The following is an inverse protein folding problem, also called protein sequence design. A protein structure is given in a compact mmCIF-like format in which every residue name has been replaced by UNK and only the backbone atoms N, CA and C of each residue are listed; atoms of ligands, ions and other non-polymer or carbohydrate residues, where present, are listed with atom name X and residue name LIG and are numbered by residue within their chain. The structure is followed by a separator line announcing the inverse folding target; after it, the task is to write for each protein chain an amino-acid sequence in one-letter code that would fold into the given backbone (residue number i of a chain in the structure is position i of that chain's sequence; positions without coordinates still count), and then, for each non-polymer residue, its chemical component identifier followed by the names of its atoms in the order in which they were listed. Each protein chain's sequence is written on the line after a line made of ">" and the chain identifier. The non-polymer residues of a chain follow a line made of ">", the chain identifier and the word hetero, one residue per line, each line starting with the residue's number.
data_IF_983081014512
#
_entry.id   IF_983081014512
#
_cell.length_a   1.000
_cell.length_b   1.000
_cell.length_c   1.000
_cell.angle_alpha   90.00
_cell.angle_beta   90.00
_cell.angle_gamma   90.00
#
_symmetry.space_group_name_H-M   'P 1'
#
loop_
_entity.id
_entity.type
_entity.pdbx_description
1 polymer ?
#
# COMPACT_ATOMS: atom_id res chain seq x y z
N UNK A 1 3.41 -12.67 -3.67
CA UNK A 1 3.47 -11.44 -4.87
C UNK A 1 2.18 -11.79 -5.31
N UNK A 2 1.91 -12.92 -6.09
CA UNK A 2 0.96 -13.19 -7.41
C UNK A 2 -0.27 -13.49 -6.91
N UNK A 3 -0.73 -13.87 -5.48
CA UNK A 3 -1.95 -13.76 -5.14
C UNK A 3 -2.42 -12.74 -4.92
N UNK A 4 -1.80 -10.82 -4.50
CA UNK A 4 -2.46 -10.19 -4.32
C UNK A 4 -2.78 -9.99 -5.95
N UNK A 5 -2.13 -10.12 -6.88
CA UNK A 5 -2.14 -9.88 -8.30
C UNK A 5 -3.48 -10.01 -8.66
N UNK A 6 -3.23 -11.77 -8.54
CA UNK A 6 -4.65 -12.09 -9.03
C UNK A 6 -5.96 -11.61 -8.48
N UNK A 7 -6.28 -11.03 -7.10
CA UNK A 7 -7.04 -10.07 -6.69
C UNK A 7 -7.13 -8.76 -7.23
N UNK A 8 -5.73 -8.54 -7.53
CA UNK A 8 -6.22 -6.41 -7.96
C UNK A 8 -6.46 -6.85 -9.88
N UNK A 9 -5.75 -7.71 -10.22
CA UNK A 9 -5.80 -7.97 -11.96
C UNK A 9 -6.72 -8.81 -12.11
N UNK A 10 -6.94 -9.82 -11.26
CA UNK A 10 -8.59 -10.47 -12.06
C UNK A 10 -9.62 -10.91 -11.46
N UNK A 11 -9.90 -10.21 -10.35
CA UNK A 11 -10.59 -9.93 -9.30
C UNK A 11 -10.49 -11.22 -8.49
N UNK A 12 -9.95 -12.56 -8.41
CA UNK A 12 -9.63 -13.20 -7.56
C UNK A 12 -9.03 -13.52 -6.27
N UNK A 13 -10.13 -13.43 -5.24
CA UNK A 13 -9.77 -13.18 -3.97
C UNK A 13 -9.50 -14.61 -3.84
N UNK A 14 -8.32 -15.07 -3.90
CA UNK A 14 -7.72 -16.53 -3.52
C UNK A 14 -6.41 -16.48 -2.16
N UNK A 15 -6.22 -17.92 -1.62
CA UNK A 15 -5.33 -18.48 -0.66
C UNK A 15 -3.83 -18.26 -1.42
N UNK A 16 -2.51 -18.64 -0.50
CA UNK A 16 -1.58 -18.49 -1.07
C UNK A 16 -0.94 -19.01 -1.97
N UNK A 17 -1.51 -21.07 -1.68
CA UNK A 17 -1.53 -21.95 -2.75
C UNK A 17 -1.58 -21.68 -3.92
N UNK A 18 -2.84 -20.86 -4.16
CA UNK A 18 -3.76 -20.53 -5.50
C UNK A 18 -2.35 -19.74 -6.74
N UNK A 19 -1.56 -18.85 -5.44
CA UNK A 19 -0.67 -17.37 -6.23
C UNK A 19 0.31 -18.63 -6.79
N UNK A 20 0.66 -19.50 -6.00
CA UNK A 20 1.91 -20.10 -6.00
C UNK A 20 1.29 -21.60 -7.33
N UNK A 21 0.38 -22.13 -7.54
CA UNK A 21 -0.15 -22.93 -8.56
C UNK A 21 -0.20 -21.85 -9.86
N UNK A 22 -0.49 -20.55 -9.99
CA UNK A 22 -0.87 -20.03 -10.91
C UNK A 22 0.60 -19.27 -11.59
N UNK A 23 1.84 -19.40 -10.49
CA UNK A 23 3.11 -19.03 -11.15
C UNK A 23 3.77 -20.26 -11.67
N UNK A 24 3.82 -21.70 -10.98
CA UNK A 24 3.51 -22.72 -12.22
C UNK A 24 3.31 -22.96 -13.40
N UNK A 25 1.68 -22.63 -13.33
CA UNK A 25 1.24 -22.67 -14.48
C UNK A 25 1.97 -21.91 -15.75
N UNK A 26 2.12 -20.50 -15.21
CA UNK A 26 2.73 -19.64 -16.09
C UNK A 26 3.70 -19.91 -16.67
N UNK A 27 5.22 -20.51 -16.01
CA UNK A 27 6.14 -21.20 -16.23
C UNK A 27 5.66 -22.54 -17.51
N UNK A 28 4.98 -22.99 -17.00
CA UNK A 28 4.76 -24.28 -17.50
C UNK A 28 4.00 -23.51 -19.41
N UNK A 29 2.89 -22.54 -19.58
CA UNK A 29 2.73 -22.23 -20.91
C UNK A 29 3.76 -21.37 -21.25
N UNK A 30 5.13 -21.28 -20.83
CA UNK A 30 6.23 -20.24 -21.84
C UNK A 30 6.32 -21.48 -23.05
N UNK A 31 5.97 -22.90 -22.77
CA UNK A 31 6.50 -23.84 -23.19
C UNK A 31 5.32 -24.28 -24.02
N UNK A 32 3.88 -24.27 -24.20
CA UNK A 32 2.85 -24.59 -25.19
C UNK A 32 2.75 -23.43 -26.14
N UNK A 33 1.87 -23.78 -27.23
CA UNK A 33 1.23 -23.05 -28.19
C UNK A 33 0.09 -22.11 -28.37
N UNK A 34 -0.56 -21.32 -28.91
CA UNK A 34 -1.43 -20.35 -29.51
C UNK A 34 -2.92 -21.07 -28.90
N UNK A 35 -2.90 -22.12 -29.21
CA UNK A 35 -4.52 -22.96 -28.98
C UNK A 35 -4.29 -23.69 -27.80
N UNK A 36 -3.29 -24.07 -26.94
CA UNK A 36 -2.88 -24.99 -25.56
C UNK A 36 -3.61 -24.29 -24.78
N UNK A 37 -4.38 -24.73 -23.93
CA UNK A 37 -5.17 -24.78 -22.69
C UNK A 37 -4.75 -24.97 -21.26
N UNK A 38 -4.01 -24.49 -20.47
CA UNK A 38 -3.84 -24.67 -19.35
C UNK A 38 -4.81 -24.21 -17.67
N UNK A 39 -5.31 -25.49 -17.47
CA UNK A 39 -6.37 -25.19 -16.26
C UNK A 39 -5.60 -25.47 -15.05
N UNK A 40 -5.92 -24.54 -14.14
CA UNK A 40 -5.13 -24.02 -12.73
C UNK A 40 -5.81 -24.35 -11.76
N UNK A 41 -6.06 -25.38 -10.65
CA UNK A 41 -7.22 -25.71 -9.59
C UNK A 41 -6.44 -24.33 -8.46
N UNK A 42 -7.57 -23.60 -7.93
CA UNK A 42 -7.76 -22.69 -6.90
C UNK A 42 -8.33 -23.27 -5.79
N UNK A 43 -7.61 -23.24 -5.14
CA UNK A 43 -8.03 -24.45 -3.83
C UNK A 43 -9.59 -23.71 -2.45
N UNK A 44 -9.00 -22.61 -2.74
CA UNK A 44 -9.69 -21.51 -1.51
C UNK A 44 -9.84 -20.02 -1.60
N UNK A 45 -10.31 -19.57 -0.79
CA UNK A 45 -10.93 -18.32 -0.78
C UNK A 45 -9.76 -17.34 0.07
N UNK A 46 -9.68 -16.27 -0.28
CA UNK A 46 -8.78 -15.56 0.24
C UNK A 46 -8.81 -15.18 1.78
N UNK A 47 -10.19 -15.23 1.61
CA UNK A 47 -10.83 -14.54 3.37
C UNK A 47 -10.16 -14.96 4.25
N UNK A 48 -9.47 -16.25 4.55
CA UNK A 48 -8.70 -16.78 5.41
C UNK A 48 -7.47 -16.18 5.62
N UNK A 49 -7.02 -15.03 4.88
CA UNK A 49 -5.77 -14.83 5.12
C UNK A 49 -5.65 -13.16 4.66
N UNK A 50 -6.93 -12.29 5.08
CA UNK A 50 -6.88 -11.28 5.05
C UNK A 50 -5.83 -10.58 5.89
N UNK A 51 -5.81 -11.21 7.30
CA UNK A 51 -5.02 -10.81 7.98
C UNK A 51 -3.40 -11.00 7.35
N UNK A 52 -3.20 -11.57 6.89
CA UNK A 52 -1.80 -12.15 6.39
C UNK A 52 -1.43 -11.76 4.97
N UNK A 53 -1.33 -12.58 3.48
CA UNK A 53 -1.21 -12.36 2.85
C UNK A 53 -1.34 -11.12 2.02
N UNK A 54 -2.47 -10.71 2.31
CA UNK A 54 -3.45 -9.39 2.12
C UNK A 54 -3.24 -8.24 2.75
N UNK A 55 -2.35 -7.86 4.35
CA UNK A 55 -1.93 -7.16 5.25
C UNK A 55 -0.49 -6.59 4.59
N UNK A 56 -0.30 -5.43 4.30
CA UNK A 56 0.73 -5.04 4.51
C UNK A 56 1.96 -5.17 5.23
N UNK A 57 1.37 -4.78 6.63
CA UNK A 57 2.53 -4.88 7.44
C UNK A 57 2.86 -6.22 8.13
N UNK A 58 1.87 -7.19 7.94
CA UNK A 58 2.45 -8.48 7.16
C UNK A 58 3.39 -9.19 6.99
N UNK A 59 3.15 -8.46 5.69
CA UNK A 59 4.10 -8.42 4.04
C UNK A 59 4.98 -7.94 4.53
N UNK A 60 5.84 -7.09 5.26
CA UNK A 60 7.07 -6.36 4.96
C UNK A 60 7.09 -7.28 6.36
N UNK A 61 6.99 -8.02 7.36
CA UNK A 61 7.72 -8.25 8.64
C UNK A 61 8.64 -9.44 8.02
N UNK A 62 8.08 -10.47 7.16
CA UNK A 62 8.08 -11.74 6.40
C UNK A 62 9.29 -11.08 5.21
N UNK A 63 9.30 -9.66 4.61
CA UNK A 63 9.96 -9.49 3.51
C UNK A 63 9.49 -9.77 2.50
N UNK A 64 8.79 -9.90 1.97
CA UNK A 64 7.17 -10.24 1.26
C UNK A 64 7.48 -8.92 0.53
N UNK A 65 6.96 -7.96 0.52
CA UNK A 65 6.90 -6.43 -0.20
C UNK A 65 8.07 -6.00 -0.39
N UNK A 66 8.46 -6.22 -1.63
CA UNK A 66 9.56 -5.46 -2.66
C UNK A 66 9.73 -3.91 -1.88
N UNK A 67 10.63 -3.00 -1.65
CA UNK A 67 10.88 -2.23 -1.57
C UNK A 67 10.92 -1.32 -2.96
N UNK A 68 9.72 -0.84 -2.84
CA UNK A 68 9.42 -0.18 -3.81
C UNK A 68 9.92 1.63 -4.19
N UNK A 69 10.69 1.81 -3.08
CA UNK A 69 11.60 2.77 -3.65
C UNK A 69 11.07 4.64 -3.27
N UNK A 70 9.89 4.56 -3.02
CA UNK A 70 9.10 5.45 -3.09
C UNK A 70 8.34 5.15 -1.47
N UNK A 71 8.88 5.00 -0.36
CA UNK A 71 8.83 5.12 0.98
C UNK A 71 9.06 6.76 1.26
N UNK A 72 7.49 7.41 0.62
CA UNK A 72 7.41 8.90 0.65
C UNK A 72 7.59 9.25 2.43
N UNK A 73 9.15 9.62 2.09
CA UNK A 73 9.66 9.92 4.28
C UNK A 73 9.03 11.14 4.33
N UNK A 74 8.76 12.04 5.56
CA UNK A 74 8.50 13.28 5.88
C UNK A 74 9.01 14.26 5.37
N UNK A 75 10.92 13.91 5.32
CA UNK A 75 11.30 14.99 4.59
C UNK A 75 10.86 15.23 2.84
N UNK A 76 10.63 14.20 2.33
CA UNK A 76 9.63 14.44 0.87
C UNK A 76 8.51 15.07 0.95
N UNK A 77 7.95 15.20 2.20
CA UNK A 77 5.99 15.78 2.19
C UNK A 77 7.17 17.84 2.78
N UNK A 78 8.14 17.33 3.68
CA UNK A 78 8.57 18.97 3.82
C UNK A 78 9.27 19.60 2.76
N UNK A 79 9.93 18.75 2.25
CA UNK A 79 10.70 19.39 0.90
C UNK A 79 9.22 19.93 -0.37
N UNK A 80 8.13 19.60 0.11
CA UNK A 80 7.02 20.45 -0.55
C UNK A 80 6.62 21.63 -0.27
N UNK A 81 6.70 21.61 1.21
CA UNK A 81 6.58 23.03 1.50
C UNK A 81 7.10 24.38 1.41
N UNK A 82 7.10 25.29 0.67
CA UNK A 82 6.96 26.81 0.34
C UNK A 82 7.43 27.43 1.67
N UNK A 83 8.41 28.08 1.65
CA UNK A 83 8.70 29.29 2.56
C UNK A 83 8.88 28.98 4.06
N UNK A 84 8.83 30.11 5.24
CA UNK A 84 9.39 29.69 6.30
C UNK A 84 8.35 29.45 7.29
N UNK A 85 8.75 28.12 7.67
CA UNK A 85 7.81 27.34 9.04
C UNK A 85 8.17 27.56 10.02
N UNK A 86 7.67 27.83 11.04
CA UNK A 86 8.02 27.10 12.30
C UNK A 86 8.34 26.08 12.48
N UNK A 87 8.90 25.40 13.26
CA UNK A 87 9.49 24.02 14.04
C UNK A 87 8.50 23.69 14.08
N UNK A 88 7.31 24.15 14.80
CA UNK A 88 6.02 24.19 15.29
C UNK A 88 4.84 25.25 15.52
N UNK A 89 3.75 25.23 15.32
CA UNK A 89 2.89 26.15 15.30
C UNK A 89 2.21 25.43 16.70
N UNK A 90 2.50 26.16 17.45
CA UNK A 90 0.85 25.97 19.14
C UNK A 90 0.90 27.36 19.51
N UNK A 91 -0.53 26.87 20.85
CA UNK A 91 -0.97 28.08 20.80
C UNK A 91 -0.70 27.51 22.98
N UNK A 92 -1.06 28.62 23.38
CA UNK A 92 -1.40 28.54 24.93
C UNK A 92 -3.73 28.72 24.96
N UNK A 93 -3.18 28.04 26.36
CA UNK A 93 -5.06 28.08 26.63
C UNK A 93 -5.73 28.98 27.13
N UNK A 94 -5.27 30.52 27.11
CA UNK A 94 -5.54 31.22 27.58
C UNK A 94 -5.54 32.03 26.73
N UNK A 95 -4.88 31.87 25.31
CA UNK A 95 -5.08 32.56 23.87
C UNK A 95 -6.84 32.85 23.50
N UNK A 96 -6.94 33.68 22.76
CA UNK A 96 -8.35 33.43 22.02
C UNK A 96 -8.46 32.87 20.97
N UNK A 97 -9.90 32.63 20.59
CA UNK A 97 -10.26 32.31 19.08
C UNK A 97 -9.86 32.65 18.21
N UNK A 98 -9.54 34.07 18.27
CA UNK A 98 -9.33 35.21 17.53
C UNK A 98 -7.82 35.10 17.16
N UNK A 99 -7.06 34.97 17.79
CA UNK A 99 -5.51 34.65 17.97
C UNK A 99 -5.37 33.40 17.25
N UNK A 100 -6.09 32.36 17.54
CA UNK A 100 -6.13 31.30 16.80
C UNK A 100 -6.15 31.32 15.17
N UNK A 101 -7.29 31.82 14.75
CA UNK A 101 -7.82 31.76 13.38
C UNK A 101 -6.73 32.69 12.52
N UNK A 102 -5.93 33.66 13.89
CA UNK A 102 -4.56 34.44 12.57
C UNK A 102 -3.42 33.54 12.45
N UNK A 103 -3.15 33.11 13.68
CA UNK A 103 -1.80 32.34 13.59
C UNK A 103 -1.95 31.16 12.47
N UNK A 104 -2.97 30.72 12.49
CA UNK A 104 -4.00 29.24 11.04
C UNK A 104 -3.23 30.29 9.95
N UNK A 105 -3.96 31.42 9.79
CA UNK A 105 -4.04 32.35 8.13
C UNK A 105 -2.40 32.51 8.27
N UNK A 106 -1.19 32.72 9.09
CA UNK A 106 -0.34 33.82 8.88
C UNK A 106 0.49 32.45 8.45
N UNK A 107 0.33 31.09 8.94
CA UNK A 107 1.25 30.08 8.81
C UNK A 107 0.64 28.86 7.78
N UNK A 108 -0.57 29.48 6.99
CA UNK A 108 -1.45 28.44 6.15
C UNK A 108 -1.91 26.93 6.74
N UNK A 109 -2.05 27.13 8.09
CA UNK A 109 -2.05 25.51 9.07
C UNK A 109 -3.92 25.60 9.10
N UNK A 110 -4.07 24.34 8.96
CA UNK A 110 -5.94 24.67 8.70
C UNK A 110 -6.16 23.25 9.97
N UNK A 111 -5.47 22.89 10.61
CA UNK A 111 -5.71 22.55 12.12
C UNK A 111 -4.37 21.87 12.89
#
# INVERSE_FOLDING_TARGET
>A
QMTRRLAKEEGLLVGGSCGMAVVGALEVAKRLGPEDVVVVLLPDSGRGYLSKIFNDEWMADYGFLEDSGTSANVGAVLDFKEGPMPSLVHMHPEETVGEAIDVLREYGVSQ
#
